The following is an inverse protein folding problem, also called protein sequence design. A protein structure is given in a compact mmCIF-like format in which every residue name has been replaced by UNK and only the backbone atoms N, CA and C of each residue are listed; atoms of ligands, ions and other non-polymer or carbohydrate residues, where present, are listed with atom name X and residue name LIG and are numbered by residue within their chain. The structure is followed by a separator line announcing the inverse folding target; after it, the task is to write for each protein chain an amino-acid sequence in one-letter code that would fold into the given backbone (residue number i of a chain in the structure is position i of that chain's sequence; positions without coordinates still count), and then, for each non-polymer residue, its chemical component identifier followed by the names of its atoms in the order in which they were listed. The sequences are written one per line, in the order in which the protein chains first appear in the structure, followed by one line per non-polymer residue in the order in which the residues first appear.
data_IF_922252127380
#
_entry.id   IF_922252127380
#
_cell.length_a   1.000
_cell.length_b   1.000
_cell.length_c   1.000
_cell.angle_alpha   90.00
_cell.angle_beta   90.00
_cell.angle_gamma   90.00
#
_symmetry.space_group_name_H-M   'P 1'
#
loop_
_entity.id
_entity.type
_entity.pdbx_description
1 polymer ?
#
# COMPACT_ATOMS: atom_id res chain seq x y z
N UNK A 1 1.10 -22.82 -4.14
CA UNK A 1 0.53 -24.40 -3.45
C UNK A 1 1.15 -25.21 -4.50
N UNK A 2 1.80 -26.37 -3.85
CA UNK A 2 2.29 -27.63 -4.69
C UNK A 2 1.08 -28.19 -4.78
N UNK A 3 1.56 -30.25 -5.38
CA UNK A 3 0.34 -30.62 -5.51
C UNK A 3 -0.81 -30.86 -5.17
N UNK A 4 -0.46 -30.98 -3.99
CA UNK A 4 -1.43 -31.61 -2.31
C UNK A 4 -2.25 -29.72 -2.35
N UNK A 5 -1.85 -28.94 -2.57
CA UNK A 5 -2.54 -27.70 -1.92
C UNK A 5 -1.46 -27.26 -0.89
N UNK A 6 -0.92 -27.74 -0.77
CA UNK A 6 0.11 -26.65 0.58
C UNK A 6 0.81 -25.50 -0.01
N UNK A 7 0.66 -24.68 0.79
CA UNK A 7 1.31 -23.43 0.43
C UNK A 7 2.91 -23.70 0.14
N UNK A 8 3.45 -22.96 -0.82
CA UNK A 8 4.69 -23.19 -1.41
C UNK A 8 5.96 -22.71 -0.15
N UNK A 9 5.14 -21.55 0.71
CA UNK A 9 6.25 -20.94 1.92
C UNK A 9 6.11 -21.73 3.26
N UNK A 10 5.57 -23.09 3.18
CA UNK A 10 5.63 -23.89 3.92
C UNK A 10 6.69 -25.05 3.54
N UNK A 11 7.02 -25.00 2.71
CA UNK A 11 8.25 -26.06 2.20
C UNK A 11 9.83 -25.66 2.30
N UNK A 12 10.32 -25.63 2.88
CA UNK A 12 12.05 -24.86 3.47
C UNK A 12 12.62 -24.65 2.30
N UNK A 13 12.74 -25.10 1.29
CA UNK A 13 13.29 -25.15 0.09
C UNK A 13 13.10 -23.77 -1.31
N UNK A 14 11.47 -23.82 -1.01
CA UNK A 14 10.96 -23.44 -1.91
C UNK A 14 10.76 -21.90 -1.30
N UNK A 15 9.99 -22.11 0.18
CA UNK A 15 9.85 -20.49 0.87
C UNK A 15 11.21 -19.55 0.99
N UNK A 16 12.22 -20.34 0.83
CA UNK A 16 13.71 -19.73 0.66
C UNK A 16 13.18 -19.28 -0.68
N UNK A 17 13.27 -19.43 -1.56
CA UNK A 17 13.84 -19.48 -3.15
C UNK A 17 12.51 -18.19 -3.61
N UNK A 18 11.76 -18.43 -3.21
CA UNK A 18 10.59 -17.12 -3.48
C UNK A 18 11.07 -15.82 -3.23
N UNK A 19 10.85 -15.51 -2.06
CA UNK A 19 11.69 -13.79 -1.67
C UNK A 19 13.06 -13.75 -2.58
N UNK A 20 13.64 -14.63 -2.76
CA UNK A 20 15.26 -14.47 -3.76
C UNK A 20 14.54 -14.09 -4.93
N UNK A 21 13.94 -14.96 -5.68
CA UNK A 21 13.25 -14.74 -6.92
C UNK A 21 12.39 -13.44 -6.85
N UNK A 22 11.59 -12.91 -5.71
CA UNK A 22 11.33 -11.18 -5.84
C UNK A 22 12.39 -10.18 -5.74
N UNK A 23 13.14 -10.46 -4.66
CA UNK A 23 14.14 -9.83 -4.81
C UNK A 23 14.96 -9.60 -6.44
N UNK A 24 15.86 -10.92 -6.84
CA UNK A 24 15.86 -10.05 -7.93
C UNK A 24 15.17 -9.87 -9.26
N UNK A 25 13.87 -10.01 -8.92
CA UNK A 25 12.79 -9.60 -9.93
C UNK A 25 12.44 -8.04 -10.03
N UNK A 26 12.65 -7.58 -8.64
CA UNK A 26 12.58 -6.21 -8.10
C UNK A 26 13.95 -5.34 -8.60
N UNK A 27 14.98 -5.82 -8.38
CA UNK A 27 16.30 -5.18 -8.84
C UNK A 27 16.44 -5.15 -10.49
N UNK A 28 15.83 -6.64 -11.00
CA UNK A 28 15.62 -6.52 -12.25
C UNK A 28 14.96 -4.90 -12.99
N UNK A 29 13.66 -5.51 -12.35
CA UNK A 29 12.86 -3.98 -12.72
C UNK A 29 13.44 -2.76 -12.60
N UNK A 30 14.11 -2.55 -11.23
CA UNK A 30 14.88 -1.14 -11.02
C UNK A 30 15.80 -0.95 -11.88
N UNK A 31 16.33 -1.50 -12.40
CA UNK A 31 17.76 -1.63 -13.09
C UNK A 31 17.42 -1.08 -14.83
N UNK A 32 15.99 -1.48 -14.77
CA UNK A 32 15.44 -1.27 -16.43
C UNK A 32 15.13 0.26 -16.16
N UNK A 33 14.37 0.47 -14.96
CA UNK A 33 13.64 1.82 -14.45
C UNK A 33 14.84 3.01 -14.64
N UNK A 34 15.32 2.76 -13.86
CA UNK A 34 16.65 3.16 -14.11
C UNK A 34 18.09 3.76 -15.03
N UNK A 35 17.28 3.58 -16.21
CA UNK A 35 17.44 3.69 -17.32
C UNK A 35 16.99 4.77 -18.46
N UNK A 36 15.96 5.25 -17.71
CA UNK A 36 14.88 5.96 -18.18
C UNK A 36 14.72 7.33 -16.79
N UNK A 37 15.04 7.10 -15.62
CA UNK A 37 14.38 8.10 -14.39
C UNK A 37 15.48 7.55 -13.24
N UNK A 38 15.86 8.95 -12.68
CA UNK A 38 16.57 9.15 -11.53
C UNK A 38 16.60 8.85 -10.39
N UNK A 39 15.09 8.45 -10.21
CA UNK A 39 14.41 7.88 -8.88
C UNK A 39 13.62 6.52 -9.41
N UNK A 40 13.90 6.00 -8.29
CA UNK A 40 12.43 4.39 -8.99
C UNK A 40 11.66 4.43 -7.46
N UNK A 41 10.35 3.64 -7.62
CA UNK A 41 9.96 3.39 -6.94
C UNK A 41 9.37 1.62 -7.12
N UNK A 42 9.70 0.80 -6.38
CA UNK A 42 9.48 -0.78 -6.59
C UNK A 42 8.21 -0.97 -5.25
N UNK A 43 6.80 -1.37 -6.10
CA UNK A 43 5.91 -1.74 -5.33
C UNK A 43 5.85 -3.38 -4.87
N UNK A 44 5.37 -3.71 -4.00
CA UNK A 44 4.89 -5.25 -3.99
C UNK A 44 3.57 -5.39 -3.50
N UNK A 45 2.56 -5.81 -4.19
CA UNK A 45 1.55 -6.54 -3.38
C UNK A 45 1.51 -7.67 -2.69
N UNK A 46 1.05 -7.49 -1.55
CA UNK A 46 0.30 -8.31 -0.90
C UNK A 46 -0.78 -8.97 0.08
N UNK A 47 -1.73 -9.52 -1.21
CA UNK A 47 -3.03 -9.82 -0.83
C UNK A 47 -2.99 -10.82 -0.16
N UNK A 48 -2.35 -11.57 0.15
CA UNK A 48 -2.39 -12.42 1.58
C UNK A 48 -1.90 -12.23 3.02
N UNK A 49 -1.62 -10.76 3.28
CA UNK A 49 -1.46 -10.06 4.12
C UNK A 49 -2.87 -10.19 5.26
N UNK A 50 -3.78 -9.81 4.16
CA UNK A 50 -5.25 -9.64 4.58
C UNK A 50 -5.75 -11.41 5.57
N UNK A 51 -4.76 -12.45 5.38
CA UNK A 51 -5.05 -13.71 5.89
C UNK A 51 -3.93 -14.01 6.69
N UNK A 52 -2.98 -13.02 7.25
CA UNK A 52 -2.27 -13.19 8.52
C UNK A 52 -3.56 -13.20 9.76
N UNK A 53 -2.56 -14.49 10.98
CA UNK A 53 -3.51 -14.10 12.00
C UNK A 53 -4.79 -15.69 11.97
N UNK A 54 -5.16 -15.58 10.64
CA UNK A 54 -6.19 -16.59 10.48
C UNK A 54 -5.89 -17.87 10.34
N UNK A 55 -6.65 -19.04 10.54
CA UNK A 55 -6.21 -20.79 10.56
C UNK A 55 -5.29 -21.25 9.64
N UNK A 56 -5.53 -19.92 8.50
CA UNK A 56 -4.89 -21.01 7.02
C UNK A 56 -3.91 -20.28 6.89
N UNK A 57 -3.00 -19.61 7.83
CA UNK A 57 -1.84 -19.06 7.93
C UNK A 57 -1.23 -18.83 9.03
N UNK A 58 -0.82 -19.57 9.24
CA UNK A 58 0.41 -20.19 10.34
C UNK A 58 1.74 -19.65 10.20
N UNK A 59 2.18 -18.47 9.80
CA UNK A 59 3.58 -18.01 9.78
C UNK A 59 3.99 -17.25 11.21
N UNK A 60 4.75 -17.31 12.22
CA UNK A 60 5.25 -15.71 12.89
C UNK A 60 5.34 -14.54 11.91
N UNK A 61 4.93 -13.37 13.09
CA UNK A 61 5.32 -12.60 12.74
C UNK A 61 7.10 -12.48 11.88
N UNK A 62 8.23 -12.75 12.49
CA UNK A 62 9.39 -12.77 12.47
C UNK A 62 9.57 -13.29 11.01
N UNK A 63 8.42 -14.20 10.96
CA UNK A 63 8.74 -15.14 9.52
C UNK A 63 8.39 -14.09 8.20
N UNK A 64 7.42 -13.75 8.44
CA UNK A 64 6.99 -12.78 7.48
C UNK A 64 7.75 -11.66 7.26
N UNK A 65 8.26 -10.58 7.92
CA UNK A 65 9.40 -9.77 8.02
C UNK A 65 10.39 -10.16 7.55
N UNK A 66 10.91 -11.14 7.79
CA UNK A 66 12.25 -11.70 6.95
C UNK A 66 12.10 -11.89 5.65
N UNK A 67 10.94 -12.44 4.93
CA UNK A 67 10.73 -12.67 3.71
C UNK A 67 10.59 -11.36 2.95
N UNK A 68 9.82 -10.28 3.88
CA UNK A 68 9.61 -8.95 3.13
C UNK A 68 10.58 -8.29 2.91
N UNK A 69 11.58 -8.84 3.58
CA UNK A 69 13.04 -7.64 4.38
C UNK A 69 14.17 -8.60 2.98
N UNK A 70 14.03 -9.85 2.74
CA UNK A 70 14.56 -10.48 1.79
C UNK A 70 14.23 -9.99 0.12
N UNK A 71 13.01 -10.19 0.85
CA UNK A 71 12.14 -9.43 -1.25
C UNK A 71 12.65 -7.64 -1.13
N UNK A 72 12.73 -6.74 -0.44
CA UNK A 72 13.15 -5.69 -0.35
C UNK A 72 14.28 -5.42 -0.53
N UNK A 73 15.66 -6.07 0.08
CA UNK A 73 16.87 -6.29 -0.34
C UNK A 73 17.40 -5.92 -1.96
N UNK A 74 16.11 -6.63 -2.76
CA UNK A 74 16.73 -6.14 -4.00
C UNK A 74 16.58 -5.13 -4.57
N UNK A 75 15.59 -3.78 -4.01
CA UNK A 75 15.42 -2.13 -4.47
C UNK A 75 16.81 -1.36 -3.67
N UNK A 76 17.17 -0.60 -4.40
CA UNK A 76 18.07 1.01 -4.10
C UNK A 76 17.11 1.63 -3.64
N UNK A 77 15.85 1.83 -4.45
CA UNK A 77 15.32 3.23 -4.71
C UNK A 77 14.17 3.01 -3.18
N UNK A 78 13.20 3.64 -3.62
CA UNK A 78 11.83 3.75 -2.25
C UNK A 78 11.13 1.89 -2.80
N UNK A 79 10.76 1.87 -1.56
CA UNK A 79 10.15 0.11 -1.46
C UNK A 79 8.34 0.64 -0.76
N UNK A 80 7.74 0.36 -1.83
CA UNK A 80 6.33 0.54 -1.80
C UNK A 80 5.64 -1.29 -0.90
N UNK A 81 4.87 -1.12 -0.32
CA UNK A 81 3.71 -2.05 0.01
C UNK A 81 2.44 -1.89 -0.27
N UNK A 82 1.42 -2.83 -1.40
CA UNK A 82 0.14 -2.63 -1.17
C UNK A 82 -0.68 -3.75 -0.32
N UNK A 83 -1.42 -3.38 0.18
CA UNK A 83 -2.34 -4.53 0.55
C UNK A 83 -3.49 -3.67 0.31
N UNK A 84 -4.45 -4.68 -0.34
CA UNK A 84 -5.95 -4.24 -0.55
C UNK A 84 -7.11 -4.50 0.78
N UNK A 85 -6.24 -5.46 1.77
CA UNK A 85 -7.64 -6.14 2.71
C UNK A 85 -7.09 -5.43 4.06
N UNK A 86 -7.67 -6.03 5.38
CA UNK A 86 -7.77 -5.66 6.67
C UNK A 86 -6.40 -6.41 6.71
N UNK A 87 -5.59 -6.30 7.50
CA UNK A 87 -4.03 -6.73 8.10
C UNK A 87 -3.78 -6.06 9.39
N UNK A 88 -2.75 -6.87 9.78
CA UNK A 88 -1.88 -6.39 10.89
C UNK A 88 -0.80 -5.72 10.43
N UNK A 89 -1.22 -4.26 10.22
CA UNK A 89 -0.14 -3.04 9.98
C UNK A 89 1.28 -3.17 10.54
N UNK A 90 1.15 -3.28 11.88
CA UNK A 90 2.18 -3.65 12.59
C UNK A 90 3.32 -4.14 12.16
N UNK A 91 3.07 -5.35 11.46
CA UNK A 91 4.37 -5.77 10.56
C UNK A 91 4.58 -5.04 9.45
N UNK A 92 4.18 -4.50 8.50
CA UNK A 92 4.66 -3.90 7.46
C UNK A 92 5.17 -2.84 7.75
N UNK A 93 4.50 -2.09 9.05
CA UNK A 93 4.99 -1.21 9.56
C UNK A 93 6.61 -1.00 10.62
N UNK A 94 6.81 -2.03 10.52
CA UNK A 94 8.08 -2.86 11.38
C UNK A 94 8.90 -3.43 10.19
N UNK A 95 8.74 -3.21 9.12
CA UNK A 95 9.93 -3.70 7.94
C UNK A 95 10.69 -1.96 7.70
N UNK A 96 11.75 -2.26 6.51
CA UNK A 96 12.07 -1.00 5.89
C UNK A 96 11.47 -0.37 4.64
N UNK A 97 10.25 -0.89 4.59
CA UNK A 97 9.11 -0.49 3.76
C UNK A 97 9.47 1.29 3.62
N UNK A 98 9.20 2.11 2.53
CA UNK A 98 9.01 3.41 2.60
C UNK A 98 7.34 3.94 2.54
N UNK A 99 7.00 3.08 1.82
CA UNK A 99 5.85 3.25 1.62
C UNK A 99 4.80 2.48 1.69
N UNK A 100 3.39 2.62 2.50
CA UNK A 100 2.69 1.41 2.43
C UNK A 100 1.35 2.19 1.91
N UNK A 101 0.77 1.41 0.70
CA UNK A 101 -0.34 1.96 0.22
C UNK A 101 -1.35 0.64 0.57
N UNK A 102 -2.61 1.40 1.18
CA UNK A 102 -3.93 0.35 1.12
C UNK A 102 -5.45 1.30 0.62
N UNK A 103 -6.17 0.14 0.97
CA UNK A 103 -7.42 0.87 0.25
C UNK A 103 -7.85 1.61 1.69
N UNK A 104 -7.77 2.80 1.57
CA UNK A 104 -8.84 4.17 2.23
C UNK A 104 -10.19 4.33 2.41
N UNK A 105 -10.66 3.82 1.10
CA UNK A 105 -11.84 3.93 0.70
C UNK A 105 -12.50 2.91 1.45
N UNK A 106 -12.66 1.84 0.94
CA UNK A 106 -12.99 0.61 2.25
C UNK A 106 -13.13 0.42 3.38
N UNK A 107 -11.58 0.38 3.65
CA UNK A 107 -10.66 0.00 4.90
C UNK A 107 -9.97 1.26 5.84
N UNK A 108 -10.17 2.51 5.77
CA UNK A 108 -9.66 3.26 6.31
C UNK A 108 -9.89 3.34 7.72
N UNK A 109 -10.45 2.38 8.48
CA UNK A 109 -10.24 2.21 10.38
C UNK A 109 -9.13 1.02 10.10
N UNK A 110 -8.62 0.11 9.31
CA UNK A 110 -8.11 -1.05 9.41
C UNK A 110 -6.38 -0.27 9.95
N UNK A 111 -6.24 0.77 9.42
CA UNK A 111 -4.92 1.15 9.56
C UNK A 111 -4.84 2.19 10.57
N UNK A 112 -5.92 2.58 11.05
CA UNK A 112 -6.25 3.33 12.36
C UNK A 112 -6.06 3.05 13.61
N UNK A 113 -6.28 1.71 13.37
CA UNK A 113 -5.83 0.60 14.71
C UNK A 113 -4.48 0.64 15.16
N UNK A 114 -3.53 1.14 14.86
CA UNK A 114 -2.01 1.41 14.89
C UNK A 114 -1.36 2.62 14.37
N UNK A 115 -2.22 3.89 15.45
CA UNK A 115 -1.76 4.97 15.11
C UNK A 115 -0.31 5.43 15.89
N UNK A 116 0.11 4.50 16.75
CA UNK A 116 1.65 4.74 17.04
C UNK A 116 2.69 4.35 16.42
N UNK A 117 2.46 2.96 15.35
CA UNK A 117 3.22 2.54 14.14
C UNK A 117 3.14 3.37 13.17
N UNK A 118 2.04 4.14 12.37
CA UNK A 118 2.21 4.99 11.60
C UNK A 118 2.64 6.09 12.14
N UNK A 119 2.49 6.88 13.17
CA UNK A 119 3.45 7.51 13.78
C UNK A 119 4.71 7.23 13.71
N UNK A 120 5.55 5.96 14.41
CA UNK A 120 6.81 5.75 13.96
C UNK A 120 7.61 6.00 12.44
N UNK A 121 6.36 5.27 11.58
CA UNK A 121 6.47 5.06 10.13
C UNK A 121 6.87 6.31 9.49
N UNK A 122 5.76 7.32 10.01
CA UNK A 122 5.87 8.99 9.67
C UNK A 122 7.34 9.47 9.62
N UNK A 123 7.30 9.85 11.31
CA UNK A 123 8.49 10.05 11.98
C UNK A 123 9.92 9.41 11.09
N UNK A 124 10.10 8.34 10.68
CA UNK A 124 11.01 8.46 10.19
C UNK A 124 11.25 8.54 8.32
N UNK A 125 10.29 8.93 7.99
CA UNK A 125 10.05 9.95 6.12
C UNK A 125 9.47 8.50 5.60
N UNK A 126 8.58 7.52 6.45
CA UNK A 126 7.61 6.68 5.67
C UNK A 126 6.52 7.52 4.98
N UNK A 127 5.68 7.05 3.96
CA UNK A 127 4.64 7.91 3.25
C UNK A 127 3.83 6.85 3.16
N UNK A 128 2.73 7.08 3.69
CA UNK A 128 1.09 6.56 3.50
C UNK A 128 0.66 6.86 2.15
N UNK A 129 0.30 6.19 1.26
CA UNK A 129 -0.44 6.46 0.03
C UNK A 129 -2.21 5.64 0.07
N UNK A 130 -2.65 7.37 0.17
CA UNK A 130 -4.36 6.85 0.47
C UNK A 130 -4.85 6.19 -0.90
N UNK A 131 -5.24 5.27 -0.38
CA UNK A 131 -6.09 4.43 -1.93
C UNK A 131 -7.72 4.90 -1.80
N UNK A 132 -7.87 6.38 -1.76
CA UNK A 132 -9.24 6.78 -1.61
C UNK A 132 -10.64 6.90 -2.68
N UNK A 133 -9.75 7.07 -3.94
CA UNK A 133 -10.55 6.80 -5.05
C UNK A 133 -10.92 5.46 -5.25
N UNK A 134 -11.89 5.42 -5.68
CA UNK A 134 -12.83 3.90 -5.17
C UNK A 134 -12.43 3.35 -6.64
N UNK A 135 -12.21 1.53 -7.17
CA UNK A 135 -12.16 0.75 -8.24
C UNK A 135 -13.58 -0.05 -8.80
N UNK A 136 -14.75 0.38 -8.50
CA UNK A 136 -15.74 0.19 -9.01
C UNK A 136 -16.96 0.65 -9.50
N UNK A 137 -17.23 0.65 -10.72
CA UNK A 137 -18.54 1.61 -11.24
C UNK A 137 -19.27 2.45 -10.22
N UNK A 138 -20.29 1.41 -9.67
CA UNK A 138 -21.06 1.59 -8.91
C UNK A 138 -20.49 2.71 -7.63
N UNK A 139 -19.42 2.78 -6.79
CA UNK A 139 -18.85 3.57 -6.02
C UNK A 139 -18.10 4.87 -7.05
N UNK A 140 -17.67 4.73 -8.04
CA UNK A 140 -17.34 5.89 -9.08
C UNK A 140 -18.33 6.59 -9.45
N UNK A 141 -19.67 6.23 -9.35
CA UNK A 141 -20.84 7.15 -9.73
C UNK A 141 -21.80 7.72 -8.99
N UNK A 142 -21.20 7.21 -7.78
CA UNK A 142 -21.87 8.07 -6.03
C UNK A 142 -20.26 9.05 -5.41
N UNK A 143 -19.41 9.48 -6.02
CA UNK A 143 -18.39 9.85 -5.47
C UNK A 143 -18.14 11.19 -6.52
N UNK A 144 -17.99 12.57 -5.89
CA UNK A 144 -17.37 13.46 -6.21
C UNK A 144 -15.74 13.94 -5.34
N UNK A 145 -15.39 14.78 -6.24
CA UNK A 145 -13.46 15.89 -5.78
C UNK A 145 -13.86 15.89 -4.17
N UNK A 146 -15.30 16.18 -3.51
CA UNK A 146 -15.45 16.78 -2.76
C UNK A 146 -16.20 15.84 -1.95
N UNK A 147 -16.68 14.90 -2.18
CA UNK A 147 -16.98 14.02 -0.62
C UNK A 147 -15.66 13.28 -0.90
N UNK A 148 -15.11 12.38 -1.49
CA UNK A 148 -13.78 12.08 -1.67
C UNK A 148 -12.65 12.71 -0.78
N UNK A 149 -12.81 14.17 -0.71
CA UNK A 149 -11.73 14.92 -0.32
C UNK A 149 -12.35 15.18 1.69
N UNK A 150 -13.52 14.94 1.34
CA UNK A 150 -14.18 14.50 3.05
C UNK A 150 -13.83 13.23 3.60
N UNK A 151 -13.82 11.91 2.90
CA UNK A 151 -13.66 11.09 3.04
C UNK A 151 -12.32 10.82 3.69
N UNK A 152 -11.12 11.46 3.17
CA UNK A 152 -9.58 11.20 2.95
C UNK A 152 -9.37 12.07 4.62
N UNK A 153 -9.92 12.98 4.34
CA UNK A 153 -9.49 13.98 5.64
C UNK A 153 -10.26 13.02 7.34
N UNK A 154 -11.55 12.36 6.91
CA UNK A 154 -12.38 11.96 7.67
C UNK A 154 -10.67 10.13 8.24
N UNK A 155 -10.36 10.07 7.07
CA UNK A 155 -9.60 8.67 7.12
C UNK A 155 -8.30 8.98 7.81
N UNK A 156 -7.66 10.21 7.81
CA UNK A 156 -6.34 10.83 7.97
C UNK A 156 -6.80 11.66 10.16
N UNK A 157 -8.00 11.61 10.29
CA UNK A 157 -8.27 12.16 11.51
C UNK A 157 -8.05 11.42 13.11
N UNK A 158 -7.61 10.05 12.80
CA UNK A 158 -7.81 8.96 13.93
C UNK A 158 -6.38 9.32 14.17
N UNK A 159 -5.17 9.97 13.48
CA UNK A 159 -4.12 9.73 13.49
C UNK A 159 -3.50 11.41 14.03
N UNK A 160 -4.21 12.49 13.35
CA UNK A 160 -4.43 13.59 14.16
C UNK A 160 -4.67 13.72 15.10
N UNK A 161 -5.30 13.20 16.00
CA UNK A 161 -5.70 13.21 17.40
C UNK A 161 -4.90 12.70 17.83
N UNK A 162 -3.87 11.67 18.12
CA UNK A 162 -2.50 10.77 18.44
C UNK A 162 -1.41 11.23 17.87
N UNK A 163 -1.31 12.82 17.37
CA UNK A 163 -0.15 13.70 17.31
C UNK A 163 0.31 13.70 16.40
N UNK A 164 -0.10 13.14 15.18
CA UNK A 164 0.70 13.10 13.87
C UNK A 164 -0.22 14.78 13.04
N UNK A 165 1.11 15.68 12.87
CA UNK A 165 -0.02 16.79 12.11
C UNK A 165 -0.68 16.41 11.09
N UNK A 166 -1.71 17.04 10.77
CA UNK A 166 -2.39 16.75 9.67
C UNK A 166 -1.77 17.25 8.32
N UNK A 167 -1.23 18.54 7.90
CA UNK A 167 -0.17 19.12 7.78
C UNK A 167 0.77 17.97 7.10
N UNK A 168 1.39 17.03 8.06
CA UNK A 168 2.69 16.09 7.61
C UNK A 168 1.99 15.02 6.75
N UNK A 169 0.51 14.72 7.50
CA UNK A 169 -0.12 13.08 6.69
C UNK A 169 -0.10 13.77 4.81
N UNK A 170 -0.89 15.25 4.81
CA UNK A 170 -0.51 15.44 3.68
C UNK A 170 0.55 15.84 2.95
N UNK A 171 1.59 16.40 2.98
CA UNK A 171 2.88 16.52 2.43
C UNK A 171 3.22 14.94 2.27
N UNK A 172 3.38 14.71 3.47
CA UNK A 172 4.24 13.42 3.32
C UNK A 172 2.93 11.90 3.16
N UNK A 173 2.27 12.45 2.31
CA UNK A 173 1.40 11.65 1.59
C UNK A 173 1.22 11.28 0.24
N UNK A 174 0.90 10.18 -0.26
CA UNK A 174 0.15 10.21 -1.66
C UNK A 174 -1.32 9.57 -1.69
N UNK A 175 -1.67 10.06 -2.87
CA UNK A 175 -3.05 9.70 -3.47
C UNK A 175 -3.25 8.77 -4.37
N UNK A 176 -4.17 7.45 -4.40
CA UNK A 176 -4.24 6.74 -4.74
C UNK A 176 -5.50 6.16 -5.54
N UNK A 177 -5.99 4.91 -6.64
CA UNK A 177 -6.63 4.25 -6.44
C UNK A 177 -6.66 3.49 -5.55
N UNK A 178 -7.95 2.86 -4.30
CA UNK A 178 -8.08 1.85 -3.68
C UNK A 178 -7.47 0.84 -3.87
N UNK A 179 -7.40 0.12 -5.46
CA UNK A 179 -6.08 -0.90 -5.79
C UNK A 179 -6.50 -0.93 -6.86
N UNK A 180 -5.85 -1.65 -7.64
CA UNK A 180 -5.69 -1.69 -9.64
C UNK A 180 -7.18 -1.36 -10.26
N UNK A 181 -6.77 -0.78 -11.15
CA UNK A 181 -7.61 -0.54 -12.11
C UNK A 181 -8.18 -1.32 -13.42
N UNK A 182 -7.56 -2.61 -13.12
CA UNK A 182 -7.59 -3.79 -14.35
C UNK A 182 -9.19 -4.31 -13.55
N UNK A 183 -9.74 -4.34 -12.83
CA UNK A 183 -11.15 -4.47 -12.20
C UNK A 183 -12.18 -3.94 -12.88
N UNK A 184 -12.05 -2.32 -13.13
CA UNK A 184 -13.07 -1.90 -14.08
C UNK A 184 -12.92 -2.61 -15.47
N UNK A 185 -14.39 -2.53 -16.01
CA UNK A 185 -14.94 -3.46 -17.09
C UNK A 185 -14.41 -2.28 -18.67
N UNK A 186 -13.77 -1.30 -18.77
CA UNK A 186 -13.37 -0.74 -19.72
C UNK A 186 -12.30 0.42 -19.41
N UNK A 187 -11.71 1.19 -20.14
CA UNK A 187 -11.02 2.29 -20.44
C UNK A 187 -11.50 3.95 -20.36
N UNK A 188 -13.02 4.32 -20.27
CA UNK A 188 -13.64 5.12 -19.33
C UNK A 188 -14.47 5.04 -18.29
N UNK A 189 -14.09 4.25 -17.77
CA UNK A 189 -14.62 3.79 -16.30
C UNK A 189 -12.89 4.28 -15.58
N UNK A 190 -11.91 3.68 -16.00
CA UNK A 190 -10.47 3.54 -15.48
C UNK A 190 -9.83 5.23 -15.79
N UNK A 191 -10.33 6.34 -16.76
CA UNK A 191 -10.12 7.32 -16.80
C UNK A 191 -10.89 8.19 -16.26
N UNK A 192 -12.23 7.61 -15.68
CA UNK A 192 -12.37 8.22 -14.44
C UNK A 192 -12.06 8.55 -13.47
N UNK A 193 -11.30 6.99 -12.95
CA UNK A 193 -11.41 6.60 -11.72
C UNK A 193 -10.09 8.10 -11.93
N UNK A 194 -8.86 8.23 -12.78
CA UNK A 194 -8.07 8.88 -12.52
C UNK A 194 -8.03 10.26 -12.75
N UNK A 195 -9.37 10.87 -13.86
CA UNK A 195 -9.26 12.12 -13.55
C UNK A 195 -9.89 12.34 -12.43
N UNK A 196 -10.59 11.85 -11.32
CA UNK A 196 -10.97 11.94 -9.80
C UNK A 196 -9.74 12.08 -9.23
N UNK A 197 -8.90 11.28 -9.54
CA UNK A 197 -8.03 11.50 -8.65
C UNK A 197 -6.56 12.89 -9.04
N UNK A 198 -6.66 12.88 -10.06
CA UNK A 198 -5.91 13.76 -10.73
C UNK A 198 -6.71 15.54 -10.29
N UNK A 199 -7.78 15.50 -9.98
CA UNK A 199 -8.84 16.71 -9.71
C UNK A 199 -8.38 16.64 -8.27
N UNK A 200 -8.84 15.60 -7.40
CA UNK A 200 -8.85 15.11 -6.01
C UNK A 200 -7.62 16.27 -5.64
N UNK A 201 -6.16 15.45 -6.11
CA UNK A 201 -4.45 15.91 -5.77
C UNK A 201 -4.67 17.54 -5.90
N UNK A 202 -5.05 17.98 -6.83
CA UNK A 202 -4.72 19.46 -7.32
C UNK A 202 -5.94 20.36 -6.67
N UNK A 203 -7.17 19.71 -5.64
CA UNK A 203 -8.14 20.36 -4.56
C UNK A 203 -7.15 19.87 -3.52
N UNK A 204 -6.50 19.06 -3.12
CA UNK A 204 -6.02 19.02 -1.88
C UNK A 204 -4.60 20.01 -1.37
N UNK A 205 -3.70 20.06 -2.38
CA UNK A 205 -2.78 20.73 -2.54
C UNK A 205 -3.08 22.25 -2.90
N UNK A 206 -3.82 22.60 -3.33
CA UNK A 206 -4.20 23.95 -3.23
C UNK A 206 -4.82 23.98 -1.58
N UNK A 207 -5.46 23.54 -0.98
CA UNK A 207 -6.14 23.91 0.46
C UNK A 207 -4.68 23.39 1.03
N UNK A 208 -3.87 22.88 1.42
CA UNK A 208 -2.97 22.13 2.19
C UNK A 208 -1.89 22.52 2.25
N UNK A 209 -0.93 22.37 0.86
CA UNK A 209 0.35 22.36 0.39
C UNK A 209 0.39 23.79 -0.10
#
# INVERSE_FOLDING_TARGET
VDGEGKGIIYDDFLGDAVPKFLRLKAAWQEKRLKQICRGTIIFFDEPYMSAFGSVGMMLSREKVISLLEEAFGGVDGLKGVHCCGNTDWSILLATSVDIINFDAYGYAQSLSLYPKEVKRFIDRGGVVAWGIVPNTVEALDKESVASLSDRLEEAMAPFTRQGVPFRQLIVQGLLTPSCGLSSLPDAESSGRALELLAELSARIRRKYA
#
